data_IF_972176541907
#
_entry.id   IF_972176541907
#
_cell.length_a   1.000
_cell.length_b   1.000
_cell.length_c   1.000
_cell.angle_alpha   90.00
_cell.angle_beta   90.00
_cell.angle_gamma   90.00
#
_symmetry.space_group_name_H-M   'P 1'
#
loop_
_entity.id
_entity.type
_entity.pdbx_description
1 polymer ?
#
# COMPACT_ATOMS: atom_id res chain seq x y z
N UNK A 1 47.70 13.45 34.53
CA UNK A 1 46.10 12.31 34.24
C UNK A 1 46.81 10.99 34.62
N UNK A 2 46.19 10.19 35.50
CA UNK A 2 46.87 9.04 35.55
C UNK A 2 46.32 8.43 34.17
N UNK A 3 47.23 7.09 33.78
CA UNK A 3 46.93 6.41 32.81
C UNK A 3 45.77 5.57 33.07
N UNK A 4 45.38 4.93 34.51
CA UNK A 4 44.20 4.04 34.78
C UNK A 4 43.09 5.19 34.08
N UNK A 5 43.29 6.29 34.40
CA UNK A 5 41.90 7.28 33.95
C UNK A 5 41.84 7.43 32.66
N UNK A 6 43.11 7.78 31.94
CA UNK A 6 42.56 7.83 30.38
C UNK A 6 42.17 6.62 29.78
N UNK A 7 42.56 5.55 29.99
CA UNK A 7 42.18 3.92 29.37
C UNK A 7 40.55 3.84 30.06
N UNK A 8 40.21 4.08 31.36
CA UNK A 8 38.85 4.17 31.72
C UNK A 8 38.18 5.14 30.65
N UNK A 9 38.39 5.98 30.10
CA UNK A 9 37.73 7.44 29.44
C UNK A 9 37.32 6.69 27.94
N UNK A 10 38.77 6.23 27.29
CA UNK A 10 38.65 5.46 26.27
C UNK A 10 37.62 4.26 26.36
N UNK A 11 38.27 3.44 27.18
CA UNK A 11 36.40 2.44 27.58
C UNK A 11 35.04 3.19 27.45
N UNK A 12 35.29 4.36 27.96
CA UNK A 12 33.79 4.49 28.33
C UNK A 12 32.94 5.13 27.03
N UNK A 13 34.02 6.16 26.12
CA UNK A 13 33.64 6.29 24.69
C UNK A 13 33.45 5.18 23.28
N UNK A 14 34.21 4.18 23.88
CA UNK A 14 33.96 2.90 23.06
C UNK A 14 32.71 2.03 23.20
N UNK A 15 32.14 2.58 24.61
CA UNK A 15 31.10 1.63 25.05
C UNK A 15 29.58 2.71 24.55
N UNK A 16 30.20 3.65 25.06
CA UNK A 16 28.91 4.85 24.07
C UNK A 16 28.69 4.62 22.68
N UNK A 17 29.88 4.63 22.23
CA UNK A 17 29.86 4.55 20.81
C UNK A 17 28.55 2.84 20.05
N UNK A 18 29.05 1.81 20.66
CA UNK A 18 28.82 0.66 20.54
C UNK A 18 27.02 0.99 20.81
N UNK A 19 27.03 1.72 22.28
CA UNK A 19 24.99 1.41 22.45
C UNK A 19 24.46 2.45 21.36
N UNK A 20 25.32 3.74 21.04
CA UNK A 20 24.74 4.55 20.05
C UNK A 20 24.15 3.56 18.68
N UNK A 21 25.83 3.29 18.27
CA UNK A 21 25.52 2.19 17.03
C UNK A 21 23.91 1.05 17.01
N UNK A 22 23.97 0.23 18.15
CA UNK A 22 23.21 -0.53 18.73
C UNK A 22 22.02 0.01 18.73
N UNK A 23 21.78 1.22 19.38
CA UNK A 23 19.84 1.81 19.34
C UNK A 23 19.68 2.12 17.85
N UNK A 24 19.94 2.78 17.08
CA UNK A 24 20.31 3.01 15.57
C UNK A 24 19.49 2.03 14.83
N UNK A 25 20.47 0.79 15.02
CA UNK A 25 19.93 -0.55 14.56
C UNK A 25 18.70 -1.04 14.90
N UNK A 26 18.87 -1.24 15.97
CA UNK A 26 17.01 -1.60 16.83
C UNK A 26 16.36 -0.36 16.10
N UNK A 27 16.34 0.54 16.04
CA UNK A 27 15.41 1.75 15.64
C UNK A 27 15.14 1.46 14.04
N UNK A 28 16.33 1.51 13.24
CA UNK A 28 15.18 0.77 11.83
C UNK A 28 14.76 -0.61 11.29
N UNK A 29 14.98 -1.75 12.44
CA UNK A 29 14.77 -2.75 12.53
C UNK A 29 12.66 -2.69 13.36
N UNK A 30 12.58 -1.62 14.09
CA UNK A 30 11.77 -1.70 14.71
C UNK A 30 10.67 -0.63 13.93
N UNK A 31 11.09 0.35 13.14
CA UNK A 31 10.44 1.12 12.15
C UNK A 31 9.86 0.06 10.80
N UNK A 32 10.53 -0.69 10.35
CA UNK A 32 10.82 -1.76 9.56
C UNK A 32 9.21 -2.71 9.59
N UNK A 33 9.80 -2.81 10.83
CA UNK A 33 8.54 -4.31 11.42
C UNK A 33 7.09 -3.44 11.94
N UNK A 34 7.14 -2.15 12.42
CA UNK A 34 6.17 -1.37 12.74
C UNK A 34 5.28 -1.25 11.26
N UNK A 35 6.39 -1.19 10.14
CA UNK A 35 5.70 -0.55 8.56
C UNK A 35 4.77 -1.49 8.15
N UNK A 36 6.16 -2.97 8.32
CA UNK A 36 4.65 -4.41 7.40
C UNK A 36 3.53 -4.71 8.24
N UNK A 37 3.68 -5.00 9.81
CA UNK A 37 2.14 -4.60 10.68
C UNK A 37 1.82 -3.70 10.29
N UNK A 38 1.44 -2.63 9.91
CA UNK A 38 0.82 -1.36 9.49
C UNK A 38 -0.36 -1.86 8.25
N UNK A 39 1.40 -2.63 7.13
CA UNK A 39 0.53 -2.83 6.00
C UNK A 39 -0.22 -3.61 5.78
N UNK A 40 -0.21 -4.94 6.83
CA UNK A 40 -0.87 -5.70 7.22
C UNK A 40 -2.42 -5.98 7.76
N UNK A 41 -2.75 -4.94 8.92
CA UNK A 41 -3.51 -4.43 8.90
C UNK A 41 -4.42 -4.00 8.45
N UNK A 42 -4.22 -3.11 7.28
CA UNK A 42 -4.67 -1.90 6.45
C UNK A 42 -5.56 -3.02 5.32
N UNK A 43 -4.30 -3.98 4.91
CA UNK A 43 -4.65 -4.69 4.43
C UNK A 43 -6.08 -6.02 4.46
N UNK A 44 -5.91 -6.33 5.18
CA UNK A 44 -7.03 -7.13 6.14
C UNK A 44 -8.05 -6.06 6.18
N UNK A 45 -8.37 -5.20 6.38
CA UNK A 45 -9.59 -4.47 6.59
C UNK A 45 -10.09 -4.17 5.13
N UNK A 46 -8.93 -3.77 3.78
CA UNK A 46 -9.53 -3.24 3.05
C UNK A 46 -10.18 -5.25 2.29
N UNK A 47 -9.27 -6.30 2.63
CA UNK A 47 -9.97 -7.36 1.87
C UNK A 47 -11.87 -7.37 2.96
N UNK A 48 -11.75 -7.22 3.70
CA UNK A 48 -13.03 -7.92 4.70
C UNK A 48 -14.02 -6.51 3.84
N UNK A 49 -14.11 -5.86 3.57
CA UNK A 49 -14.43 -4.42 3.71
C UNK A 49 -14.78 -4.13 2.15
N UNK A 50 -13.71 -4.56 1.01
CA UNK A 50 -13.92 -3.89 -0.20
C UNK A 50 -13.31 -4.95 -1.15
N UNK A 51 -12.74 -5.73 -0.89
CA UNK A 51 -12.27 -6.70 -1.96
C UNK A 51 -13.45 -7.98 -2.14
N UNK A 52 -13.70 -8.39 -0.80
CA UNK A 52 -14.66 -9.45 -0.41
C UNK A 52 -16.05 -9.11 -1.03
N UNK A 53 -16.30 -7.57 -0.95
CA UNK A 53 -17.81 -7.22 -1.54
C UNK A 53 -17.74 -7.01 -3.84
N UNK A 54 -16.34 -7.08 -3.98
CA UNK A 54 -16.31 -6.61 -5.36
C UNK A 54 -16.04 -7.83 -5.74
N UNK A 55 -15.72 -9.09 -5.12
CA UNK A 55 -15.24 -9.92 -5.63
C UNK A 55 -16.71 -11.17 -6.17
N UNK A 56 -17.65 -10.50 -5.29
CA UNK A 56 -19.26 -10.57 -5.60
C UNK A 56 -19.70 -10.49 -6.92
N UNK A 57 -19.38 -9.18 -7.61
CA UNK A 57 -19.78 -9.11 -8.89
C UNK A 57 -19.07 -9.98 -10.15
N UNK A 58 -19.51 -10.11 -10.91
CA UNK A 58 -19.00 -11.02 -12.26
C UNK A 58 -18.42 -9.75 -13.12
N UNK A 59 -17.40 -10.14 -13.93
CA UNK A 59 -17.05 -8.85 -14.94
C UNK A 59 -17.98 -8.50 -15.75
N UNK A 60 -18.94 -9.39 -16.18
CA UNK A 60 -20.21 -9.01 -16.71
C UNK A 60 -21.00 -7.90 -16.19
N UNK A 61 -20.71 -8.28 -15.16
CA UNK A 61 -22.37 -7.34 -13.83
C UNK A 61 -21.34 -5.96 -13.73
N UNK A 62 -20.14 -5.89 -13.63
CA UNK A 62 -19.32 -4.36 -13.24
C UNK A 62 -19.75 -3.88 -14.68
N UNK A 63 -19.58 -4.22 -15.97
CA UNK A 63 -20.02 -3.89 -17.22
C UNK A 63 -21.19 -2.87 -17.04
N UNK A 64 -22.22 -3.64 -16.62
CA UNK A 64 -23.42 -3.31 -16.94
C UNK A 64 -23.67 -2.26 -15.94
N UNK A 65 -22.91 -2.72 -14.68
CA UNK A 65 -23.06 -1.26 -13.80
C UNK A 65 -22.63 -0.02 -14.42
N UNK A 66 -21.20 0.08 -15.33
CA UNK A 66 -20.53 1.31 -15.45
C UNK A 66 -21.44 1.38 -16.45
N UNK A 67 -22.35 1.01 -17.08
CA UNK A 67 -22.94 1.54 -18.50
C UNK A 67 -24.31 3.20 -17.66
N UNK A 68 -24.70 2.14 -16.21
CA UNK A 68 -25.79 2.87 -15.64
C UNK A 68 -25.26 3.98 -14.08
N UNK A 69 -24.76 5.19 -14.28
CA UNK A 69 -23.82 6.13 -13.64
C UNK A 69 -24.82 6.48 -12.42
N UNK A 70 -25.97 5.87 -12.44
CA UNK A 70 -27.19 7.09 -11.78
C UNK A 70 -27.49 5.44 -11.11
N UNK A 71 -27.22 4.48 -11.06
CA UNK A 71 -27.39 3.18 -10.40
C UNK A 71 -27.11 3.57 -8.87
N UNK A 72 -27.69 2.65 -8.08
CA UNK A 72 -27.98 2.26 -6.57
C UNK A 72 -26.08 1.56 -6.52
N UNK A 73 -25.71 0.67 -7.25
CA UNK A 73 -24.45 -0.50 -7.60
C UNK A 73 -23.26 0.52 -7.98
N UNK A 74 -23.54 1.46 -9.36
CA UNK A 74 -22.22 2.52 -9.49
C UNK A 74 -22.11 3.28 -8.54
N UNK A 75 -22.78 3.73 -7.46
CA UNK A 75 -22.37 4.61 -6.12
C UNK A 75 -21.56 3.58 -5.40
N UNK A 76 -22.43 2.37 -5.13
CA UNK A 76 -21.43 1.60 -4.04
C UNK A 76 -20.41 1.17 -4.54
N UNK A 77 -20.18 0.45 -6.20
CA UNK A 77 -18.88 0.36 -6.56
C UNK A 77 -17.52 1.86 -5.90
N UNK A 78 -18.80 2.69 -6.84
CA UNK A 78 -17.57 4.05 -6.34
C UNK A 78 -16.82 4.32 -5.12
N UNK A 79 -17.69 3.89 -4.26
CA UNK A 79 -17.27 4.06 -3.01
C UNK A 79 -15.83 3.19 -2.17
N UNK A 80 -16.82 2.21 -2.71
CA UNK A 80 -15.42 0.78 -2.04
C UNK A 80 -13.87 0.83 -3.62
N UNK A 81 -13.92 1.85 -4.58
CA UNK A 81 -12.88 1.80 -5.21
C UNK A 81 -11.99 3.46 -4.38
N UNK A 82 -13.08 3.94 -4.48
CA UNK A 82 -11.99 5.51 -3.33
C UNK A 82 -11.14 4.83 -2.24
N UNK A 83 -11.57 3.32 -1.64
CA UNK A 83 -10.84 2.91 -0.50
C UNK A 83 -10.13 2.09 -1.02
N UNK A 84 -10.58 1.52 -2.36
CA UNK A 84 -8.57 1.09 -2.98
C UNK A 84 -7.92 1.92 -3.36
N UNK A 85 -8.22 3.41 -4.01
CA UNK A 85 -7.52 4.09 -4.15
C UNK A 85 -6.85 4.81 -3.38
N UNK A 86 -7.28 4.97 -2.09
CA UNK A 86 -7.08 5.98 -0.73
C UNK A 86 -5.90 4.50 0.04
N UNK A 87 -6.18 3.41 -0.03
CA UNK A 87 -4.88 2.48 0.20
C UNK A 87 -3.56 2.46 -0.91
N UNK A 88 -4.19 2.33 -2.42
CA UNK A 88 -2.81 2.74 -3.08
C UNK A 88 -2.08 3.57 -2.36
N UNK A 89 -2.57 4.87 -2.16
CA UNK A 89 -2.28 6.40 -1.68
C UNK A 89 -1.10 5.55 -0.55
N UNK A 90 -1.50 5.32 0.39
CA UNK A 90 -0.78 4.61 1.62
C UNK A 90 0.63 3.71 1.01
N UNK A 91 0.57 3.23 0.21
CA UNK A 91 1.49 2.01 -0.81
C UNK A 91 2.57 3.17 -0.94
N UNK A 92 2.33 3.79 -1.93
CA UNK A 92 2.74 5.10 -3.28
C UNK A 92 3.88 6.16 -2.42
N UNK A 93 2.92 6.57 -1.34
CA UNK A 93 3.50 7.53 -0.29
C UNK A 93 4.24 6.64 0.51
N UNK A 94 5.10 5.16 0.71
CA UNK A 94 5.61 4.86 1.48
C UNK A 94 4.96 4.27 2.80
N UNK A 95 4.35 5.03 3.21
CA UNK A 95 3.06 4.54 4.64
C UNK A 95 3.29 3.51 4.89
N UNK A 96 2.72 2.84 3.70
CA UNK A 96 2.44 0.75 3.33
C UNK A 96 4.01 0.34 2.75
N UNK A 97 4.17 -1.06 3.20
CA UNK A 97 5.30 -1.47 2.65
C UNK A 97 4.87 -2.33 1.13
N UNK A 98 5.25 -1.87 0.26
CA UNK A 98 4.96 -2.27 -1.43
C UNK A 98 5.32 -4.08 -1.20
N UNK A 99 6.54 -4.58 -0.93
CA UNK A 99 7.25 -5.26 -0.81
C UNK A 99 6.23 -6.45 -0.33
N UNK A 100 5.84 -6.43 0.76
CA UNK A 100 4.70 -7.14 1.82
C UNK A 100 3.28 -6.64 0.97
N UNK A 101 2.73 -5.96 0.34
CA UNK A 101 1.85 -6.15 -0.46
C UNK A 101 2.02 -7.28 -1.84
N UNK A 102 3.14 -6.71 -2.32
CA UNK A 102 3.15 -7.65 -3.58
C UNK A 102 2.82 -9.38 -3.05
N UNK A 103 3.57 -9.65 -2.12
CA UNK A 103 3.34 -10.94 -1.92
C UNK A 103 2.16 -11.54 -1.09
N UNK A 104 1.14 -10.37 -0.72
CA UNK A 104 0.03 -10.65 -0.23
C UNK A 104 -0.81 -10.72 -1.24
N UNK A 105 -0.94 -9.46 -2.04
CA UNK A 105 -1.90 -9.69 -2.44
C UNK A 105 -1.56 -9.36 -4.02
N UNK A 106 -0.22 -9.11 -4.62
CA UNK A 106 -0.09 -8.49 -6.09
C UNK A 106 -0.49 -8.59 -6.90
N UNK A 107 -0.46 -10.41 -7.55
CA UNK A 107 -1.60 -10.75 -8.76
C UNK A 107 -2.90 -10.50 -8.54
N UNK A 108 -3.27 -10.46 -7.18
CA UNK A 108 -4.82 -9.63 -7.38
C UNK A 108 -5.70 -8.71 -7.65
N UNK A 109 -4.21 -7.73 -7.25
CA UNK A 109 -4.62 -6.44 -7.45
C UNK A 109 -4.74 -6.26 -8.81
N UNK A 110 -3.77 -6.79 -9.54
CA UNK A 110 -3.82 -6.56 -11.36
C UNK A 110 -5.08 -7.25 -11.85
N UNK A 111 -5.29 -8.62 -11.41
CA UNK A 111 -6.70 -9.12 -11.93
C UNK A 111 -7.86 -8.24 -11.83
N UNK A 112 -7.64 -7.27 -10.49
CA UNK A 112 -8.89 -6.21 -9.82
C UNK A 112 -8.56 -4.98 -10.63
N UNK A 113 -7.86 -4.51 -11.04
CA UNK A 113 -7.70 -3.13 -11.76
C UNK A 113 -8.56 -3.58 -13.01
N UNK A 114 -8.42 -5.00 -13.89
CA UNK A 114 -8.65 -5.11 -15.15
C UNK A 114 -10.34 -4.83 -14.84
N UNK A 115 -10.36 -5.76 -13.88
CA UNK A 115 -11.68 -5.79 -13.76
C UNK A 115 -12.96 -5.02 -13.46
N UNK A 116 -11.92 -3.71 -12.94
CA UNK A 116 -12.97 -2.43 -12.54
C UNK A 116 -12.29 -1.26 -13.74
N UNK A 117 -11.55 -1.69 -14.61
CA UNK A 117 -11.50 -0.83 -15.83
C UNK A 117 -12.52 0.12 -16.43
N UNK A 118 -13.92 -0.65 -16.50
CA UNK A 118 -14.82 -0.10 -16.88
C UNK A 118 -15.09 0.72 -15.96
N UNK A 119 -15.21 0.90 -14.94
CA UNK A 119 -16.05 1.95 -13.98
C UNK A 119 -14.87 2.54 -14.10
N UNK A 120 -13.31 2.79 -13.87
CA UNK A 120 -12.34 3.87 -14.19
C UNK A 120 -12.73 4.92 -15.04
N UNK A 121 -13.05 3.83 -16.95
CA UNK A 121 -12.88 5.02 -17.67
C UNK A 121 -14.22 5.91 -17.49
N UNK A 122 -15.39 5.04 -17.11
CA UNK A 122 -16.76 5.87 -17.15
C UNK A 122 -16.66 7.10 -16.25
N UNK A 123 -15.55 6.63 -14.87
CA UNK A 123 -15.26 7.77 -13.73
C UNK A 123 -14.47 9.27 -14.97
N UNK A 124 -13.65 8.47 -14.84
CA UNK A 124 -12.62 9.56 -16.01
C UNK A 124 -13.39 10.29 -16.92
N UNK A 125 -14.43 9.67 -17.97
CA UNK A 125 -15.24 10.49 -18.97
C UNK A 125 -16.24 11.30 -18.39
N UNK A 126 -17.19 10.85 -17.04
CA UNK A 126 -18.06 12.04 -16.17
C UNK A 126 -17.33 13.05 -15.49
N UNK A 127 -16.32 12.87 -15.56
CA UNK A 127 -15.83 13.86 -14.57
C UNK A 127 -14.62 15.33 -15.51
N UNK A 128 -14.77 14.52 -16.84
CA UNK A 128 -13.56 15.24 -17.74
C UNK A 128 -12.25 14.77 -17.03
N UNK A 129 -11.61 13.95 -16.71
CA UNK A 129 -10.66 14.02 -15.68
C UNK A 129 -9.74 12.91 -16.10
N UNK A 130 -8.25 12.42 -16.56
CA UNK A 130 -7.86 11.38 -16.22
C UNK A 130 -7.02 10.80 -15.13
N UNK A 131 -7.72 11.95 -14.09
CA UNK A 131 -6.58 11.90 -13.14
C UNK A 131 -7.39 10.75 -11.84
N UNK A 132 -8.56 10.58 -12.02
CA UNK A 132 -9.43 9.51 -11.04
C UNK A 132 -8.69 8.25 -11.53
N UNK A 133 -8.38 7.30 -10.13
CA UNK A 133 -7.64 6.16 -9.52
C UNK A 133 -6.22 6.11 -10.13
N UNK A 134 -5.96 7.07 -10.64
CA UNK A 134 -4.18 7.49 -10.71
C UNK A 134 -3.22 6.45 -9.45
N UNK A 135 -3.41 7.03 -8.45
CA UNK A 135 -2.91 5.99 -7.37
C UNK A 135 -2.84 4.68 -6.99
N UNK A 136 -4.21 4.03 -7.73
CA UNK A 136 -4.38 2.43 -7.58
C UNK A 136 -3.10 2.38 -9.60
N UNK A 137 -3.49 2.59 -10.33
CA UNK A 137 -3.23 2.33 -11.18
C UNK A 137 -1.58 2.94 -11.33
N UNK A 138 -1.03 3.87 -10.95
CA UNK A 138 0.50 3.84 -10.14
C UNK A 138 1.22 2.55 -9.07
N UNK A 139 0.03 1.97 -8.45
CA UNK A 139 0.03 1.00 -7.65
C UNK A 139 0.61 -0.18 -8.57
N UNK A 140 -0.47 -0.67 -9.70
CA UNK A 140 -0.30 -1.48 -10.51
C UNK A 140 1.14 -1.39 -11.32
N UNK A 141 1.72 -0.66 -11.53
CA UNK A 141 2.28 0.13 -12.07
C UNK A 141 3.66 -0.51 -11.45
N UNK A 142 3.90 0.00 -10.13
CA UNK A 142 5.07 -0.69 -9.30
C UNK A 142 4.89 -2.20 -8.67
N UNK A 143 3.88 -2.63 -8.86
CA UNK A 143 3.78 -3.76 -9.40
C UNK A 143 4.25 -5.32 -10.18
N UNK A 144 4.03 -4.49 -11.44
CA UNK A 144 4.36 -5.29 -12.33
C UNK A 144 5.91 -5.21 -12.67
N UNK A 145 6.86 -3.53 -12.15
CA UNK A 145 7.98 -3.53 -12.45
C UNK A 145 8.49 -4.74 -11.36
N UNK A 146 8.13 -5.07 -10.49
CA UNK A 146 8.63 -6.16 -9.07
C UNK A 146 8.43 -7.08 -10.16
N UNK A 147 7.46 -7.77 -10.98
CA UNK A 147 7.04 -8.99 -11.96
C UNK A 147 8.89 -9.14 -12.30
N UNK A 148 9.06 -8.48 -13.40
CA UNK A 148 9.66 -8.31 -14.29
C UNK A 148 11.70 -7.94 -13.73
N UNK A 149 11.55 -8.36 -12.16
CA UNK A 149 13.13 -8.28 -11.74
C UNK A 149 13.33 -9.51 -10.81
#
# INVERSE_FOLDING_TARGET
MDIVTLIISIASIILAVISAVHSIYVYIQTVKHDKKQATLDAFNILQEQVLDKINLYSNSKIKEIAEDARSKEYKELTILMARIEHFSVGVNSKIYDLRTVKRLAGKHFCVLYDKLLPMIEKKRKINKSDKHYDEFELLINNLHCLYNQ
#
